data_IF_258440114173
#
_entry.id   IF_258440114173
#
_cell.length_a   1.000
_cell.length_b   1.000
_cell.length_c   1.000
_cell.angle_alpha   90.00
_cell.angle_beta   90.00
_cell.angle_gamma   90.00
#
_symmetry.space_group_name_H-M   'P 1'
#
loop_
_entity.id
_entity.type
_entity.pdbx_description
1 polymer ?
#
# COMPACT_ATOMS: atom_id res chain seq x y z
N UNK A 1 -3.45 16.55 -17.71
CA UNK A 1 -3.08 15.46 -17.18
C UNK A 1 -4.73 15.07 -17.13
N UNK A 2 -5.22 14.50 -17.66
CA UNK A 2 -6.38 13.36 -17.49
C UNK A 2 -6.29 12.88 -16.16
N UNK A 3 -7.38 12.99 -14.87
CA UNK A 3 -7.16 12.86 -13.89
C UNK A 3 -7.89 11.44 -13.98
N UNK A 4 -6.93 10.46 -13.65
CA UNK A 4 -7.03 8.71 -14.07
C UNK A 4 -8.60 8.37 -12.72
N UNK A 5 -9.20 7.58 -13.28
CA UNK A 5 -10.57 7.39 -12.75
C UNK A 5 -10.31 6.55 -11.25
N UNK A 6 -10.54 7.44 -10.69
CA UNK A 6 -10.67 6.94 -8.95
C UNK A 6 -10.91 5.65 -8.94
N UNK A 7 -11.65 5.42 -9.39
CA UNK A 7 -12.75 3.49 -9.26
C UNK A 7 -11.05 2.72 -9.79
N UNK A 8 -10.17 3.11 -10.31
CA UNK A 8 -9.03 2.54 -10.72
C UNK A 8 -7.51 2.20 -9.77
N UNK A 9 -7.93 2.86 -8.64
CA UNK A 9 -7.05 3.34 -7.50
C UNK A 9 -7.24 2.12 -6.86
N UNK A 10 -5.89 1.25 -6.39
CA UNK A 10 -5.70 -0.27 -5.74
C UNK A 10 -6.34 0.64 -4.12
N UNK A 11 -5.50 1.59 -3.67
CA UNK A 11 -5.58 1.48 -2.38
C UNK A 11 -5.41 3.02 -1.93
N UNK A 12 -6.87 3.52 -1.64
CA UNK A 12 -7.15 5.01 -1.09
C UNK A 12 -6.33 5.32 0.18
N UNK A 13 -5.85 6.20 0.65
CA UNK A 13 -4.90 6.60 1.88
C UNK A 13 -5.71 8.19 2.27
N UNK A 14 -5.89 8.35 3.44
CA UNK A 14 -6.91 9.27 3.79
C UNK A 14 -5.94 9.82 5.28
N UNK A 15 -5.35 10.94 5.37
CA UNK A 15 -4.23 11.72 6.75
C UNK A 15 -4.83 12.46 7.00
N UNK A 16 -5.47 12.90 8.55
CA UNK A 16 -5.80 13.81 8.73
C UNK A 16 -4.98 14.03 10.26
N UNK A 17 -3.96 15.02 9.78
CA UNK A 17 -3.59 15.76 11.24
C UNK A 17 -3.92 16.80 11.71
N UNK A 18 -4.09 16.75 13.13
CA UNK A 18 -4.94 17.76 14.10
C UNK A 18 -4.01 18.21 15.25
N UNK A 19 -3.85 19.75 15.40
CA UNK A 19 -3.19 20.15 16.14
C UNK A 19 -3.91 20.13 17.55
N UNK A 20 -3.76 19.74 18.63
CA UNK A 20 -4.45 20.39 20.06
C UNK A 20 -3.51 20.62 21.13
N UNK A 21 -3.29 21.54 21.78
CA UNK A 21 -2.36 22.51 23.04
C UNK A 21 -0.91 22.09 22.09
N UNK A 22 -0.36 21.34 23.04
CA UNK A 22 1.16 20.82 22.77
C UNK A 22 1.46 19.55 21.98
N UNK A 23 0.66 18.96 21.28
CA UNK A 23 0.35 17.56 20.56
C UNK A 23 -0.20 18.14 19.36
N UNK A 24 0.27 16.99 18.24
CA UNK A 24 -0.48 16.69 17.17
C UNK A 24 -1.20 15.25 16.99
N UNK A 25 -2.28 15.23 17.22
CA UNK A 25 -3.34 13.94 16.66
C UNK A 25 -2.78 13.26 15.05
N UNK A 26 -2.65 12.35 14.76
CA UNK A 26 -2.44 11.69 13.30
C UNK A 26 -3.70 11.03 13.24
N UNK A 27 -4.81 10.72 12.62
CA UNK A 27 -5.84 9.89 12.19
C UNK A 27 -5.29 9.74 10.47
N UNK A 28 -4.95 8.20 10.30
CA UNK A 28 -4.42 8.02 8.91
C UNK A 28 -5.65 6.55 8.67
N UNK A 29 -6.43 6.16 7.51
CA UNK A 29 -7.27 5.27 7.00
C UNK A 29 -6.40 4.96 5.76
N UNK A 30 -7.13 3.63 5.89
CA UNK A 30 -7.11 3.27 3.67
C UNK A 30 -8.55 2.40 3.49
N UNK A 31 -8.66 2.74 2.19
CA UNK A 31 -10.00 1.60 1.55
C UNK A 31 -9.14 1.18 0.33
N UNK A 32 -9.05 -0.17 0.59
CA UNK A 32 -9.27 -0.96 -0.72
C UNK A 32 -10.02 -1.15 -1.66
N UNK A 33 -9.56 -0.81 -2.70
CA UNK A 33 -11.08 -1.46 -4.05
C UNK A 33 -11.07 -2.96 -4.19
N UNK A 34 -11.88 -3.32 -4.72
CA UNK A 34 -12.40 -5.25 -4.66
C UNK A 34 -11.58 -5.90 -5.97
N UNK A 35 -10.76 -4.68 -6.71
CA UNK A 35 -9.89 -5.08 -7.80
C UNK A 35 -8.69 -6.29 -7.48
N UNK A 36 -8.31 -6.16 -6.03
CA UNK A 36 -7.16 -6.93 -6.19
C UNK A 36 -7.56 -7.38 -4.79
N UNK A 37 -6.76 -8.10 -4.15
CA UNK A 37 -6.14 -8.95 -2.89
C UNK A 37 -4.74 -8.13 -2.91
N UNK A 38 -4.40 -7.36 -1.78
CA UNK A 38 -3.02 -6.68 -1.95
C UNK A 38 -2.47 -7.69 -1.07
N UNK A 39 -0.73 -7.58 -0.81
CA UNK A 39 0.14 -8.68 -0.23
C UNK A 39 1.13 -7.71 0.15
N UNK A 40 1.59 -7.91 1.75
CA UNK A 40 2.83 -7.05 2.10
C UNK A 40 2.44 -5.84 1.96
N UNK A 41 1.63 -5.18 2.39
CA UNK A 41 1.13 -3.65 2.51
C UNK A 41 2.15 -3.40 3.59
N UNK A 42 2.62 -1.46 3.14
CA UNK A 42 2.93 -1.21 3.97
C UNK A 42 2.91 0.44 3.34
N UNK A 43 2.59 1.38 4.54
CA UNK A 43 2.00 2.76 4.34
C UNK A 43 3.18 3.30 5.21
N UNK A 44 4.02 4.02 4.24
CA UNK A 44 4.95 5.10 5.27
C UNK A 44 4.68 6.50 5.59
N UNK A 45 4.33 6.81 6.50
CA UNK A 45 4.41 8.07 6.88
C UNK A 45 5.31 9.04 7.35
N UNK A 46 5.94 9.65 6.62
CA UNK A 46 7.03 10.38 7.03
C UNK A 46 6.46 11.47 8.71
N UNK A 47 7.84 11.33 9.35
CA UNK A 47 7.84 12.10 10.66
C UNK A 47 8.57 13.33 10.60
N UNK A 48 8.53 14.38 11.34
CA UNK A 48 9.64 15.01 12.14
C UNK A 48 10.81 13.94 12.62
N UNK A 49 11.75 14.49 12.43
CA UNK A 49 13.27 14.05 13.88
C UNK A 49 12.67 14.43 15.21
N UNK A 50 11.91 12.58 15.18
CA UNK A 50 11.72 12.74 16.87
C UNK A 50 12.83 12.09 17.88
N UNK A 51 13.03 12.47 18.78
CA UNK A 51 13.84 12.14 20.21
C UNK A 51 13.26 10.79 21.07
N UNK A 52 11.63 10.62 20.99
CA UNK A 52 10.70 9.73 21.36
C UNK A 52 9.82 9.08 19.91
N UNK A 53 9.95 7.80 20.38
CA UNK A 53 8.78 7.13 19.10
C UNK A 53 7.36 7.91 19.42
N UNK A 54 6.61 7.63 18.18
CA UNK A 54 5.01 8.50 18.39
C UNK A 54 4.36 7.49 19.12
N UNK A 55 3.47 7.93 19.42
CA UNK A 55 2.64 7.23 20.48
C UNK A 55 1.44 6.51 19.50
N UNK A 56 1.35 5.41 19.41
CA UNK A 56 0.34 4.61 18.42
C UNK A 56 -0.92 4.39 19.96
N UNK A 57 -2.07 4.98 19.57
CA UNK A 57 -3.08 4.97 20.39
C UNK A 57 -3.89 3.72 19.79
N UNK A 58 -4.11 3.55 18.35
CA UNK A 58 -5.36 2.33 17.62
C UNK A 58 -4.32 2.06 16.40
N UNK A 59 -4.38 0.76 16.44
CA UNK A 59 -3.98 0.62 14.84
C UNK A 59 -4.63 -0.84 14.33
N UNK A 60 -5.05 -0.56 13.66
CA UNK A 60 -5.27 -2.34 12.54
C UNK A 60 -4.27 -2.82 11.77
N UNK A 61 -3.61 -3.89 12.37
CA UNK A 61 -2.92 -4.20 11.70
C UNK A 61 -1.16 -4.26 12.61
N UNK A 62 -0.11 -3.71 12.17
CA UNK A 62 1.21 -3.52 12.56
C UNK A 62 1.79 -2.71 12.14
N UNK A 63 3.00 -2.16 13.07
CA UNK A 63 3.39 -1.19 13.28
C UNK A 63 4.87 -0.84 13.59
N UNK A 64 5.54 -0.25 12.85
CA UNK A 64 6.83 -0.04 13.43
C UNK A 64 7.63 1.85 13.06
N UNK A 65 8.29 1.81 13.52
CA UNK A 65 9.13 3.19 13.72
C UNK A 65 10.30 3.27 13.56
N UNK A 66 10.92 3.68 12.51
CA UNK A 66 12.55 4.03 11.87
C UNK A 66 12.94 4.92 12.27
N UNK A 67 13.46 5.38 13.12
CA UNK A 67 14.17 6.49 13.71
C UNK A 67 15.53 7.06 12.79
N UNK A 68 15.80 6.15 12.03
CA UNK A 68 16.78 6.79 11.01
C UNK A 68 16.93 7.52 9.78
N UNK A 69 15.67 6.82 9.70
CA UNK A 69 14.83 7.26 8.52
C UNK A 69 13.79 8.63 8.89
N UNK A 70 13.08 8.35 10.16
CA UNK A 70 12.22 9.27 10.42
C UNK A 70 10.66 9.24 10.15
N UNK A 71 10.58 7.58 9.65
CA UNK A 71 9.26 7.09 9.50
C UNK A 71 8.89 6.25 10.24
N UNK A 72 6.81 6.44 10.46
CA UNK A 72 6.02 5.49 10.81
C UNK A 72 5.63 4.55 9.84
N UNK A 73 5.92 2.98 9.80
CA UNK A 73 5.33 2.05 9.12
C UNK A 73 4.26 1.43 9.59
N UNK A 74 3.12 1.41 8.79
CA UNK A 74 1.99 0.31 9.02
C UNK A 74 1.94 -0.37 8.19
N UNK A 75 1.88 -1.78 8.61
CA UNK A 75 1.57 -2.89 7.93
C UNK A 75 1.09 -3.94 7.63
N UNK A 76 0.23 -4.20 6.89
CA UNK A 76 -0.73 -5.41 6.90
C UNK A 76 -0.40 -6.26 5.74
N UNK A 77 -0.10 -7.46 6.31
CA UNK A 77 0.39 -8.79 5.37
C UNK A 77 -0.55 -9.00 4.06
N UNK A 78 -1.89 -8.96 4.21
CA UNK A 78 -2.92 -9.35 3.49
C UNK A 78 -3.72 -8.35 3.58
N UNK A 79 -4.55 -7.55 2.64
CA UNK A 79 -5.94 -6.77 2.60
C UNK A 79 -6.72 -7.62 1.33
N UNK A 80 -7.98 -8.04 1.92
CA UNK A 80 -8.53 -9.15 0.96
C UNK A 80 -10.24 -8.63 1.76
N UNK A 81 -11.24 -9.20 1.44
CA UNK A 81 -12.89 -9.20 1.45
C UNK A 81 -13.01 -8.75 2.93
N UNK A 82 -12.58 -9.60 3.79
CA UNK A 82 -12.09 -9.40 5.88
C UNK A 82 -11.77 -8.08 6.08
N UNK A 83 -11.34 -7.55 5.63
CA UNK A 83 -10.10 -6.05 6.02
C UNK A 83 -10.03 -5.19 5.06
N UNK A 84 -11.31 -4.64 4.03
CA UNK A 84 -11.19 -3.59 2.79
C UNK A 84 -10.70 -2.22 3.37
N UNK A 85 -11.34 -2.08 4.60
CA UNK A 85 -10.94 -0.86 5.36
C UNK A 85 -10.34 -0.84 6.56
N UNK A 86 -9.25 -0.21 7.03
CA UNK A 86 -9.00 0.18 8.40
C UNK A 86 -8.04 0.94 8.65
N UNK A 87 -7.89 1.72 9.93
CA UNK A 87 -7.29 2.60 10.68
C UNK A 87 -5.92 2.76 11.50
N UNK A 88 -5.29 3.72 11.88
CA UNK A 88 -4.25 3.90 12.90
C UNK A 88 -4.77 5.54 13.40
N UNK A 89 -4.36 5.60 14.35
CA UNK A 89 -4.25 6.77 15.59
C UNK A 89 -2.62 6.71 16.24
N UNK A 90 -2.02 8.28 15.97
CA UNK A 90 -0.97 8.24 16.63
C UNK A 90 -0.89 9.33 16.73
N UNK A 91 0.27 9.84 17.52
CA UNK A 91 0.34 11.31 18.24
C UNK A 91 1.65 11.35 18.65
N UNK A 92 2.44 12.47 18.32
CA UNK A 92 3.29 13.28 18.03
C UNK A 92 3.81 14.80 18.59
N UNK A 93 4.51 15.30 18.75
CA UNK A 93 5.10 16.87 19.50
C UNK A 93 4.66 17.56 18.58
N UNK A 94 4.34 18.80 18.60
CA UNK A 94 3.34 19.95 18.04
C UNK A 94 3.95 19.71 16.56
N UNK A 95 3.64 19.41 15.53
CA UNK A 95 4.64 20.09 14.42
C UNK A 95 3.63 20.35 12.95
N UNK A 96 4.29 20.75 11.72
CA UNK A 96 3.59 21.27 11.22
C UNK A 96 2.53 19.94 10.16
N UNK A 97 1.26 19.94 10.07
CA UNK A 97 1.01 19.07 8.77
C UNK A 97 1.68 18.92 7.53
N UNK A 98 2.14 19.40 6.67
CA UNK A 98 2.87 19.13 5.72
C UNK A 98 4.43 18.24 5.61
N UNK A 99 4.79 18.03 7.04
CA UNK A 99 5.85 17.03 7.82
C UNK A 99 5.14 15.42 7.08
N UNK A 100 3.74 15.51 7.43
CA UNK A 100 3.36 13.61 7.31
C UNK A 100 2.95 13.41 5.84
N UNK A 101 4.09 14.37 4.52
CA UNK A 101 3.74 14.16 3.14
C UNK A 101 5.23 14.33 2.57
N UNK A 102 5.20 13.46 1.42
CA UNK A 102 4.11 13.02 1.18
C UNK A 102 4.30 11.32 1.48
N UNK A 103 2.85 10.47 1.49
CA UNK A 103 2.82 9.28 2.21
C UNK A 103 3.12 8.30 1.08
N UNK A 104 4.19 7.34 1.17
CA UNK A 104 4.46 6.16 0.30
C UNK A 104 3.40 4.79 0.71
N UNK A 105 3.30 4.17 -0.31
CA UNK A 105 2.69 2.62 -0.19
C UNK A 105 2.90 1.87 -1.05
N UNK A 106 3.82 0.61 -0.26
CA UNK A 106 4.47 -0.65 -0.90
C UNK A 106 3.18 -1.60 -1.22
N UNK A 107 2.73 -2.34 -2.14
CA UNK A 107 2.63 -3.64 -1.83
C UNK A 107 2.28 -4.25 -3.40
N UNK A 108 1.87 -5.63 -3.07
CA UNK A 108 2.55 -6.32 -4.88
C UNK A 108 0.58 -7.45 -4.60
N UNK A 109 0.37 -7.59 -5.65
CA UNK A 109 -1.30 -8.50 -6.07
C UNK A 109 -0.69 -9.71 -7.23
N UNK A 110 -1.31 -10.39 -7.17
CA UNK A 110 -0.69 -11.90 -7.80
C UNK A 110 -2.05 -11.59 -9.21
N UNK A 111 -2.89 -10.62 -9.22
CA UNK A 111 -3.26 -9.91 -10.78
C UNK A 111 -2.52 -9.04 -11.13
N UNK A 112 -3.23 -8.43 -12.45
CA UNK A 112 -3.01 -7.30 -12.93
C UNK A 112 -3.94 -6.60 -13.62
N UNK A 113 -4.29 -5.18 -13.96
CA UNK A 113 -5.30 -4.35 -14.30
C UNK A 113 -5.26 -4.86 -15.88
N UNK A 114 -4.23 -5.54 -16.32
CA UNK A 114 -4.63 -5.80 -18.35
C UNK A 114 -5.33 -7.49 -18.31
N UNK A 115 -5.54 -8.22 -16.84
CA UNK A 115 -5.97 -9.66 -17.07
C UNK A 115 -5.47 -10.30 -18.12
N UNK A 116 -4.08 -10.19 -18.55
CA UNK A 116 -3.16 -10.73 -19.27
C UNK A 116 -2.82 -12.34 -18.64
N UNK A 117 -3.06 -13.40 -19.61
CA UNK A 117 -2.82 -14.85 -18.97
C UNK A 117 -1.83 -15.40 -19.99
N UNK A 118 -1.24 -16.38 -20.00
CA UNK A 118 -0.53 -17.22 -21.01
C UNK A 118 -1.46 -18.88 -20.76
N UNK A 119 -2.24 -18.54 -22.04
CA UNK A 119 -3.43 -19.81 -21.86
C UNK A 119 -2.62 -21.14 -22.36
N UNK A 120 -1.49 -21.38 -22.77
CA UNK A 120 -0.62 -22.44 -23.61
C UNK A 120 0.90 -22.08 -23.95
N UNK A 121 1.37 -23.09 -24.62
CA UNK A 121 2.81 -22.89 -25.41
C UNK A 121 2.56 -23.71 -26.73
N UNK A 122 2.87 -23.57 -27.82
CA UNK A 122 2.76 -24.27 -29.19
C UNK A 122 4.16 -24.20 -29.44
N UNK A 123 4.72 -25.19 -30.07
CA UNK A 123 5.91 -25.58 -30.37
C UNK A 123 6.19 -24.92 -32.07
N UNK A 124 6.82 -24.12 -32.07
CA UNK A 124 7.46 -23.82 -33.80
C UNK A 124 7.69 -24.81 -34.72
N UNK A 125 7.67 -25.62 -34.45
CA UNK A 125 8.46 -27.21 -35.44
C UNK A 125 6.95 -28.07 -34.85
N UNK A 126 6.33 -28.67 -36.12
CA UNK A 126 5.61 -30.29 -35.05
C UNK A 126 4.14 -29.91 -35.99
N UNK A 127 3.36 -28.92 -35.97
CA UNK A 127 2.29 -29.05 -36.56
C UNK A 127 1.26 -29.32 -35.24
N UNK A 128 0.23 -29.20 -35.17
CA UNK A 128 -0.86 -29.58 -33.75
C UNK A 128 -0.82 -30.69 -33.62
N UNK A 129 -0.13 -31.41 -33.46
CA UNK A 129 0.02 -32.45 -33.28
C UNK A 129 1.03 -33.14 -32.27
N UNK A 130 1.86 -32.11 -32.31
CA UNK A 130 3.33 -32.27 -31.07
C UNK A 130 2.76 -32.27 -29.70
N UNK A 131 3.31 -32.88 -28.46
CA UNK A 131 2.54 -32.60 -26.85
C UNK A 131 3.36 -30.98 -27.01
N UNK A 132 2.20 -30.27 -26.16
CA UNK A 132 2.33 -28.90 -25.60
C UNK A 132 3.46 -29.38 -24.80
N UNK A 133 4.48 -28.14 -24.88
CA UNK A 133 5.20 -28.46 -23.53
C UNK A 133 4.50 -27.82 -22.60
N UNK A 134 5.24 -27.99 -21.31
CA UNK A 134 4.52 -27.75 -19.67
C UNK A 134 5.10 -26.58 -19.32
N UNK A 135 4.50 -25.19 -18.84
CA UNK A 135 5.08 -23.99 -18.41
C UNK A 135 4.82 -23.83 -17.05
N UNK A 136 5.53 -23.11 -16.56
CA UNK A 136 4.78 -22.12 -15.34
C UNK A 136 4.97 -20.92 -15.00
N UNK A 137 3.86 -20.05 -14.86
CA UNK A 137 3.82 -18.79 -15.08
C UNK A 137 3.24 -17.87 -13.79
N UNK A 138 3.95 -17.07 -13.35
CA UNK A 138 3.91 -16.00 -12.16
C UNK A 138 3.23 -14.73 -12.80
N UNK A 139 2.46 -14.22 -11.97
CA UNK A 139 1.60 -12.88 -12.26
C UNK A 139 1.99 -11.92 -10.90
N UNK A 140 2.35 -10.44 -11.17
CA UNK A 140 2.64 -9.52 -10.28
C UNK A 140 2.58 -8.37 -10.15
N UNK A 141 1.20 -7.69 -9.94
CA UNK A 141 1.13 -6.43 -9.72
C UNK A 141 2.26 -5.80 -8.50
N UNK A 142 2.79 -4.63 -8.87
CA UNK A 142 3.64 -4.29 -7.81
C UNK A 142 3.58 -2.81 -7.61
N UNK A 143 3.26 -2.07 -6.55
CA UNK A 143 3.41 -0.44 -6.66
C UNK A 143 5.13 0.06 -6.58
N UNK A 144 5.50 1.07 -7.44
CA UNK A 144 7.01 1.69 -7.17
C UNK A 144 6.27 2.91 -6.59
N UNK A 145 5.93 4.00 -7.39
CA UNK A 145 6.08 5.47 -7.16
C UNK A 145 4.66 5.64 -6.71
N UNK A 146 3.99 4.66 -5.93
CA UNK A 146 2.35 5.18 -4.87
C UNK A 146 2.63 6.09 -4.05
N UNK A 147 2.43 7.65 -4.26
CA UNK A 147 2.59 8.30 -3.11
C UNK A 147 1.05 9.25 -3.29
N UNK A 148 0.95 9.59 -1.67
CA UNK A 148 -0.24 10.76 -1.16
C UNK A 148 0.42 11.67 -0.55
N UNK A 149 0.00 13.15 -1.50
CA UNK A 149 0.67 14.34 -1.60
C UNK A 149 -0.35 15.27 -1.07
#
# INVERSE_FOLDING_TARGET
MQRADESMVPLTINCWPSVSGNETYVSIEYEASSMFDLTNVIISVPLPALRDAPIVKQCDGDWRYDSRNSVLEWSMLLIDNSNRSGSMEFVVPPVDSSVFFPISVQFAATSTYSGLKVTGMIPLRGGSGGATPKFVQRTQLIAQDYQVV
#
